data_IF_753518506651
#
_entry.id   IF_753518506651
#
_cell.length_a   1.000
_cell.length_b   1.000
_cell.length_c   1.000
_cell.angle_alpha   90.00
_cell.angle_beta   90.00
_cell.angle_gamma   90.00
#
_symmetry.space_group_name_H-M   'P 1'
#
loop_
_entity.id
_entity.type
_entity.pdbx_description
1 polymer ?
#
# COMPACT_ATOMS: atom_id res chain seq x y z
N UNK A 1 -50.24 -11.65 -24.90
CA UNK A 1 -48.88 -12.44 -23.70
C UNK A 1 -49.91 -12.86 -22.79
N UNK A 2 -50.20 -14.17 -22.14
CA UNK A 2 -50.96 -14.51 -21.22
C UNK A 2 -50.53 -14.95 -19.88
N UNK A 3 -51.48 -14.57 -18.85
CA UNK A 3 -50.99 -15.06 -17.76
C UNK A 3 -50.28 -15.44 -17.10
N UNK A 4 -49.86 -17.07 -17.95
CA UNK A 4 -49.07 -18.05 -17.73
C UNK A 4 -47.75 -17.53 -18.35
N UNK A 5 -47.69 -16.76 -19.36
CA UNK A 5 -46.48 -15.98 -19.97
C UNK A 5 -45.92 -15.24 -18.66
N UNK A 6 -46.52 -14.27 -17.92
CA UNK A 6 -46.26 -13.53 -16.81
C UNK A 6 -45.85 -14.15 -15.65
N UNK A 7 -46.64 -15.30 -15.23
CA UNK A 7 -45.86 -16.14 -14.03
C UNK A 7 -44.86 -16.85 -14.58
N UNK A 8 -44.26 -17.26 -15.40
CA UNK A 8 -43.24 -18.27 -15.89
C UNK A 8 -42.28 -17.03 -16.40
N UNK A 9 -42.56 -15.48 -16.39
CA UNK A 9 -41.36 -14.90 -16.38
C UNK A 9 -41.07 -14.21 -15.65
N UNK A 10 -42.17 -14.30 -14.38
CA UNK A 10 -42.08 -14.09 -12.64
C UNK A 10 -41.30 -14.81 -11.72
N UNK A 11 -41.74 -15.73 -12.22
CA UNK A 11 -40.85 -17.15 -11.37
C UNK A 11 -39.37 -17.50 -11.81
N UNK A 12 -39.39 -17.07 -12.96
CA UNK A 12 -37.72 -16.86 -13.81
C UNK A 12 -37.30 -15.70 -13.00
N UNK A 13 -37.88 -14.68 -13.19
CA UNK A 13 -37.01 -13.21 -12.44
C UNK A 13 -36.37 -13.51 -11.07
N UNK A 14 -37.45 -14.33 -9.79
CA UNK A 14 -37.55 -14.29 -8.96
C UNK A 14 -36.55 -15.53 -8.78
N UNK A 15 -36.37 -16.21 -9.99
CA UNK A 15 -34.75 -17.21 -9.79
C UNK A 15 -33.56 -16.62 -9.89
N UNK A 16 -33.22 -15.87 -10.90
CA UNK A 16 -32.37 -15.09 -11.47
C UNK A 16 -31.99 -13.82 -10.04
N UNK A 17 -33.10 -13.15 -9.10
CA UNK A 17 -33.50 -12.76 -7.78
C UNK A 17 -32.92 -13.55 -7.04
N UNK A 18 -32.96 -14.49 -6.57
CA UNK A 18 -32.29 -15.78 -5.58
C UNK A 18 -31.50 -16.24 -5.91
N UNK A 19 -30.86 -16.19 -7.30
CA UNK A 19 -29.55 -16.61 -7.60
C UNK A 19 -28.44 -15.32 -7.42
N UNK A 20 -28.79 -14.47 -7.41
CA UNK A 20 -27.71 -13.16 -7.03
C UNK A 20 -27.46 -12.79 -5.38
N UNK A 21 -28.38 -13.39 -4.93
CA UNK A 21 -27.77 -13.19 -3.27
C UNK A 21 -26.31 -13.62 -2.54
N UNK A 22 -25.50 -13.00 -3.77
CA UNK A 22 -24.22 -13.38 -3.27
C UNK A 22 -23.93 -13.21 -1.89
N UNK A 23 -23.35 -14.40 -0.96
CA UNK A 23 -23.12 -14.59 0.28
C UNK A 23 -22.20 -13.27 0.63
N UNK A 24 -22.99 -12.74 1.74
CA UNK A 24 -21.95 -10.92 2.04
C UNK A 24 -21.01 -11.51 3.37
N UNK A 25 -19.62 -11.32 3.05
CA UNK A 25 -18.50 -11.43 3.91
C UNK A 25 -18.97 -10.71 5.08
N UNK A 26 -18.66 -11.01 6.39
CA UNK A 26 -18.45 -9.76 7.12
C UNK A 26 -18.21 -8.35 7.04
N UNK A 27 -17.13 -8.24 6.35
CA UNK A 27 -16.10 -7.02 5.94
C UNK A 27 -17.29 -6.13 4.94
N UNK A 28 -18.20 -6.79 4.52
CA UNK A 28 -19.10 -6.30 3.55
C UNK A 28 -18.91 -6.46 2.15
N UNK A 29 -17.76 -6.91 1.97
CA UNK A 29 -17.53 -7.53 0.54
C UNK A 29 -18.31 -8.33 -0.19
N UNK A 30 -18.10 -8.05 -1.50
CA UNK A 30 -19.38 -9.14 -2.42
C UNK A 30 -18.44 -9.79 -2.79
N UNK A 31 -19.01 -11.54 -3.02
CA UNK A 31 -18.17 -12.54 -3.47
C UNK A 31 -17.63 -11.95 -4.91
N UNK A 32 -16.47 -12.51 -5.35
CA UNK A 32 -16.33 -12.51 -7.27
C UNK A 32 -17.13 -13.34 -7.78
N UNK A 33 -17.58 -13.06 -8.76
CA UNK A 33 -18.29 -13.82 -9.41
C UNK A 33 -17.91 -15.12 -9.74
N UNK A 34 -18.55 -16.42 -9.88
CA UNK A 34 -17.62 -17.54 -9.60
C UNK A 34 -16.88 -17.69 -11.27
N UNK A 35 -17.43 -17.21 -12.17
CA UNK A 35 -16.49 -16.83 -13.90
C UNK A 35 -15.61 -15.94 -13.61
N UNK A 36 -15.46 -15.55 -12.75
CA UNK A 36 -14.60 -14.32 -12.71
C UNK A 36 -12.82 -14.99 -12.79
N UNK A 37 -11.89 -14.94 -13.62
CA UNK A 37 -10.93 -15.75 -13.98
C UNK A 37 -10.01 -15.80 -12.37
N UNK A 38 -9.53 -16.16 -11.83
CA UNK A 38 -8.38 -16.23 -10.72
C UNK A 38 -7.00 -15.20 -11.40
N UNK A 39 -7.59 -13.96 -11.28
CA UNK A 39 -6.20 -13.19 -11.54
C UNK A 39 -5.14 -13.39 -10.64
N UNK A 40 -5.10 -14.15 -9.41
CA UNK A 40 -4.27 -14.06 -7.83
C UNK A 40 -4.64 -12.61 -6.96
N UNK A 41 -5.98 -11.94 -7.58
CA UNK A 41 -6.17 -10.28 -6.89
C UNK A 41 -7.43 -11.00 -5.98
N UNK A 42 -8.00 -12.47 -5.84
CA UNK A 42 -8.99 -12.02 -4.91
C UNK A 42 -8.31 -11.49 -3.26
N UNK A 43 -9.44 -10.62 -2.32
CA UNK A 43 -8.98 -10.01 -1.68
C UNK A 43 -10.29 -10.56 -0.64
N UNK A 44 -11.26 -11.23 -1.04
CA UNK A 44 -12.27 -11.88 -0.30
C UNK A 44 -11.81 -12.38 0.79
N UNK A 45 -12.83 -11.91 2.27
CA UNK A 45 -12.77 -12.33 3.77
C UNK A 45 -11.56 -12.35 4.36
N UNK A 46 -10.43 -11.47 3.39
CA UNK A 46 -9.64 -11.12 3.54
C UNK A 46 -9.28 -10.10 4.80
N UNK A 47 -8.19 -9.79 5.80
CA UNK A 47 -7.94 -8.37 6.89
C UNK A 47 -6.76 -8.03 6.46
N UNK A 48 -6.63 -6.88 7.27
CA UNK A 48 -4.98 -6.65 6.96
C UNK A 48 -4.15 -7.23 7.52
N UNK A 49 -4.07 -8.33 8.15
CA UNK A 49 -3.26 -9.12 8.66
C UNK A 49 -2.70 -10.09 7.57
N UNK A 50 -3.33 -9.98 6.53
CA UNK A 50 -3.42 -11.32 5.20
C UNK A 50 -2.61 -10.87 4.46
N UNK A 51 -2.02 -9.74 4.38
CA UNK A 51 -0.82 -8.80 3.23
C UNK A 51 0.41 -9.06 3.69
N UNK A 52 1.20 -9.11 2.58
CA UNK A 52 2.93 -9.38 2.81
C UNK A 52 3.33 -8.07 2.36
N UNK A 53 4.39 -7.72 2.87
CA UNK A 53 5.14 -6.77 2.06
C UNK A 53 6.18 -8.03 1.34
N UNK A 54 6.27 -7.50 -0.04
CA UNK A 54 6.86 -8.09 -0.80
C UNK A 54 8.30 -6.97 -1.79
N UNK A 55 9.12 -7.82 -2.06
CA UNK A 55 10.13 -6.59 -3.19
C UNK A 55 9.36 -6.48 -4.10
N UNK A 56 9.01 -5.47 -4.46
CA UNK A 56 8.55 -4.90 -6.25
C UNK A 56 10.06 -4.40 -6.83
N UNK A 57 10.14 -4.61 -8.71
CA UNK A 57 10.76 -4.10 -8.92
C UNK A 57 11.23 -2.82 -8.48
N UNK A 58 12.49 -2.06 -8.76
CA UNK A 58 12.62 -0.61 -8.44
C UNK A 58 12.41 0.37 -9.53
N UNK A 59 11.57 -0.15 -10.82
CA UNK A 59 11.19 0.20 -11.28
C UNK A 59 10.15 0.90 -11.21
N UNK A 60 9.30 0.05 -10.57
CA UNK A 60 7.82 0.45 -10.87
C UNK A 60 7.68 1.18 -9.24
N UNK A 61 8.84 0.72 -8.10
CA UNK A 61 8.89 1.63 -6.46
C UNK A 61 9.12 3.23 -7.29
N UNK A 62 10.07 3.39 -7.91
CA UNK A 62 10.08 4.74 -8.56
C UNK A 62 9.26 5.66 -9.51
N UNK A 63 8.29 4.71 -10.68
CA UNK A 63 6.98 5.59 -10.94
C UNK A 63 6.02 5.31 -10.06
N UNK A 64 5.82 4.94 -8.96
CA UNK A 64 5.38 5.38 -7.99
C UNK A 64 5.61 6.80 -7.32
N UNK A 65 6.38 6.69 -6.69
CA UNK A 65 7.13 8.18 -5.92
C UNK A 65 7.36 9.08 -7.05
N UNK A 66 7.47 9.16 -8.25
CA UNK A 66 7.06 10.04 -9.36
C UNK A 66 6.31 10.53 -9.65
N UNK A 67 5.00 9.40 -9.63
CA UNK A 67 3.87 10.18 -9.71
C UNK A 67 2.66 10.60 -8.69
N UNK A 68 3.32 10.12 -7.63
CA UNK A 68 3.38 10.82 -6.02
C UNK A 68 3.71 12.28 -6.46
N UNK A 69 4.71 12.47 -6.75
CA UNK A 69 5.71 13.80 -7.12
C UNK A 69 5.00 14.91 -7.78
N UNK A 70 4.56 14.24 -8.98
CA UNK A 70 3.82 14.86 -9.98
C UNK A 70 2.48 15.59 -9.78
N UNK A 71 1.82 14.71 -8.81
CA UNK A 71 0.27 14.69 -8.62
C UNK A 71 0.59 16.06 -7.51
N UNK A 72 1.61 16.37 -6.41
CA UNK A 72 1.93 16.92 -5.68
C UNK A 72 2.11 18.55 -6.69
N UNK A 73 3.22 18.39 -7.48
CA UNK A 73 3.80 19.32 -7.96
C UNK A 73 2.62 20.47 -8.88
N UNK A 74 2.03 19.43 -10.11
CA UNK A 74 1.06 19.91 -10.85
C UNK A 74 0.10 20.23 -10.11
N UNK A 75 -0.72 19.54 -9.41
CA UNK A 75 -2.25 19.26 -8.68
C UNK A 75 -2.45 19.25 -7.16
N UNK A 76 -0.98 19.57 -6.56
CA UNK A 76 -1.21 20.30 -5.23
C UNK A 76 -1.69 19.07 -4.24
N UNK A 77 -1.22 17.54 -4.55
CA UNK A 77 -1.68 16.54 -3.62
C UNK A 77 -2.99 15.89 -4.46
N UNK A 78 -3.83 16.14 -5.46
CA UNK A 78 -4.68 15.83 -5.82
C UNK A 78 -4.38 14.85 -7.26
N UNK A 79 -4.85 13.64 -6.92
CA UNK A 79 -5.28 12.98 -8.58
C UNK A 79 -5.60 13.56 -9.53
N UNK A 80 -4.92 13.67 -10.74
CA UNK A 80 -5.58 13.37 -12.32
C UNK A 80 -7.41 12.42 -12.30
N UNK A 81 -8.29 13.30 -13.13
CA UNK A 81 -9.44 12.69 -13.90
C UNK A 81 -8.76 11.57 -14.17
N UNK A 82 -7.35 10.84 -14.78
CA UNK A 82 -7.21 9.42 -15.62
C UNK A 82 -6.69 8.81 -14.74
N UNK A 83 -7.02 7.14 -15.13
CA UNK A 83 -6.48 5.91 -14.82
C UNK A 83 -5.16 5.72 -14.73
N UNK A 84 -4.26 6.42 -15.13
CA UNK A 84 -2.90 6.27 -15.90
C UNK A 84 -2.22 5.89 -14.55
N UNK A 85 -2.33 5.61 -13.24
CA UNK A 85 -1.69 5.25 -11.97
C UNK A 85 -2.36 3.69 -12.05
N UNK A 86 -3.45 3.56 -12.13
CA UNK A 86 -4.13 2.40 -12.32
C UNK A 86 -4.05 1.43 -13.24
N UNK A 87 -3.68 1.84 -14.37
CA UNK A 87 -3.27 1.49 -15.43
C UNK A 87 -1.77 0.75 -15.63
N UNK A 88 -0.93 1.98 -14.74
CA UNK A 88 0.19 1.66 -14.57
C UNK A 88 0.83 0.28 -13.63
N UNK A 89 -0.04 0.17 -12.22
CA UNK A 89 0.47 -0.93 -11.24
C UNK A 89 -0.57 -1.91 -11.92
N UNK A 90 -1.63 -1.86 -12.54
CA UNK A 90 -2.54 -3.36 -13.35
C UNK A 90 -1.11 -3.97 -14.21
N UNK A 91 -0.99 -3.15 -15.52
CA UNK A 91 0.07 -3.92 -16.00
C UNK A 91 1.67 -4.08 -15.34
N UNK A 92 1.90 -3.43 -14.41
CA UNK A 92 2.85 -4.36 -13.46
C UNK A 92 2.71 -5.54 -12.89
N UNK A 93 1.35 -5.64 -11.95
CA UNK A 93 0.86 -6.72 -11.70
C UNK A 93 0.64 -8.06 -12.72
N UNK A 94 0.08 -7.83 -14.02
CA UNK A 94 0.11 -8.42 -15.11
C UNK A 94 1.38 -9.52 -15.42
N UNK A 95 2.47 -8.95 -15.43
CA UNK A 95 3.97 -8.85 -15.75
C UNK A 95 4.44 -9.50 -14.65
N UNK A 96 3.85 -10.26 -13.29
CA UNK A 96 4.34 -11.00 -11.98
C UNK A 96 3.53 -12.18 -12.26
N UNK A 97 4.00 -13.52 -11.37
CA UNK A 97 2.77 -14.73 -11.16
C UNK A 97 1.76 -14.07 -10.35
N UNK A 98 0.80 -14.94 -10.51
CA UNK A 98 -0.64 -14.26 -9.94
C UNK A 98 -0.77 -14.69 -8.17
N UNK A 99 -0.03 -15.35 -7.80
CA UNK A 99 -0.16 -15.85 -6.57
C UNK A 99 0.95 -14.61 -5.71
N UNK A 100 1.64 -13.68 -6.47
CA UNK A 100 2.43 -12.59 -5.74
C UNK A 100 1.86 -11.38 -6.31
N UNK A 101 0.49 -11.07 -6.78
CA UNK A 101 0.35 -10.41 -7.55
C UNK A 101 -0.70 -9.31 -6.18
N UNK A 102 -1.02 -9.72 -5.30
CA UNK A 102 -1.89 -9.51 -4.15
C UNK A 102 -0.75 -8.24 -3.23
N UNK A 103 0.26 -9.53 -2.82
CA UNK A 103 0.50 -8.56 -1.94
C UNK A 103 2.12 -7.18 -2.38
N UNK A 104 1.93 -7.95 -3.71
CA UNK A 104 2.47 -6.84 -4.68
C UNK A 104 1.71 -5.89 -4.69
N UNK A 105 0.66 -5.73 -4.91
CA UNK A 105 -0.18 -4.39 -5.17
C UNK A 105 -0.26 -3.58 -3.87
N UNK A 106 -0.59 -4.61 -2.82
CA UNK A 106 -0.21 -3.74 -0.98
C UNK A 106 1.10 -3.36 -0.98
N UNK A 107 1.91 -3.86 -1.50
CA UNK A 107 3.45 -2.95 -1.41
C UNK A 107 3.39 -2.28 -1.90
N UNK A 108 2.84 -1.59 -3.00
CA UNK A 108 3.22 -0.79 -4.34
C UNK A 108 1.95 0.23 -3.16
N UNK A 109 0.77 0.26 -3.13
CA UNK A 109 -0.10 0.70 -2.26
C UNK A 109 1.00 1.73 -0.87
N UNK A 110 1.48 0.57 0.00
CA UNK A 110 2.10 0.95 1.34
C UNK A 110 3.45 2.38 0.62
N UNK A 111 4.43 2.05 -0.18
CA UNK A 111 5.24 2.85 -0.99
C UNK A 111 4.34 4.35 -1.66
N UNK A 112 3.56 4.11 -1.93
CA UNK A 112 2.44 5.19 -2.21
C UNK A 112 2.10 6.31 -1.36
N UNK A 113 1.41 5.67 -0.29
CA UNK A 113 1.05 6.11 0.87
C UNK A 113 2.43 6.85 1.65
N UNK A 114 3.65 6.07 1.96
CA UNK A 114 4.62 6.16 2.60
C UNK A 114 5.27 7.67 2.23
N UNK A 115 5.57 7.71 0.39
CA UNK A 115 5.63 9.00 -0.28
C UNK A 115 4.87 10.04 -0.27
N UNK A 116 3.21 9.80 -0.20
CA UNK A 116 2.80 11.12 0.25
C UNK A 116 2.68 11.61 1.67
N UNK A 117 2.92 11.03 2.39
CA UNK A 117 3.19 11.12 3.80
C UNK A 117 4.34 12.17 3.80
N UNK A 118 5.63 11.73 3.30
CA UNK A 118 6.92 12.17 3.45
C UNK A 118 6.68 13.92 2.59
N UNK A 119 6.44 13.88 1.26
CA UNK A 119 5.72 15.03 0.85
C UNK A 119 5.01 15.95 1.61
N UNK A 120 3.57 15.22 1.80
CA UNK A 120 2.95 16.07 2.78
C UNK A 120 3.89 16.87 3.95
N UNK A 121 4.51 15.82 4.36
CA UNK A 121 5.67 16.35 6.03
C UNK A 121 5.79 17.74 5.85
N UNK A 122 6.68 17.31 4.15
CA UNK A 122 7.60 18.47 3.56
C UNK A 122 6.95 19.62 3.20
N UNK A 123 6.14 19.84 2.92
CA UNK A 123 5.22 21.05 2.31
C UNK A 123 4.84 21.27 3.54
N UNK A 124 4.29 20.58 4.71
CA UNK A 124 4.16 21.53 5.75
C UNK A 124 5.43 22.16 6.54
N UNK A 125 6.49 21.34 6.63
CA UNK A 125 7.77 22.20 6.86
C UNK A 125 8.36 23.73 6.80
N UNK A 126 7.94 23.80 4.98
CA UNK A 126 7.85 25.32 4.37
C UNK A 126 6.59 26.14 4.42
N UNK A 127 5.68 25.60 4.77
CA UNK A 127 4.20 26.22 4.56
C UNK A 127 3.05 25.83 5.45
N UNK A 128 3.79 26.51 6.66
CA UNK A 128 2.84 26.19 8.01
C UNK A 128 1.53 26.60 8.10
N UNK A 129 0.51 25.50 8.13
CA UNK A 129 -0.49 25.31 8.02
C UNK A 129 -1.27 24.95 6.84
N UNK A 130 -0.44 25.16 5.67
CA UNK A 130 -1.43 23.96 4.54
C UNK A 130 -2.22 22.70 5.02
N UNK A 131 -2.96 22.27 4.07
CA UNK A 131 -3.60 21.34 4.25
C UNK A 131 -3.43 20.41 2.74
N UNK A 132 -3.72 19.38 1.86
CA UNK A 132 -3.74 18.55 1.16
C UNK A 132 -4.77 19.19 0.17
N UNK A 133 -4.56 19.13 -0.94
CA UNK A 133 -4.98 19.89 -2.36
C UNK A 133 -5.23 21.43 -2.21
N UNK A 134 -4.76 21.88 -1.06
CA UNK A 134 -4.53 23.72 -1.50
C UNK A 134 -3.30 23.97 -2.15
N UNK A 135 -3.33 25.11 -2.54
CA UNK A 135 -2.51 25.52 -3.56
C UNK A 135 -1.01 26.31 -2.75
N UNK A 136 -0.12 26.02 -3.07
CA UNK A 136 1.14 26.39 -2.76
C UNK A 136 2.32 26.59 -3.55
N UNK A 137 3.38 27.59 -3.65
CA UNK A 137 4.65 27.36 -4.15
C UNK A 137 5.33 26.65 -4.49
N UNK A 138 4.95 25.35 -5.80
CA UNK A 138 5.92 24.38 -5.91
C UNK A 138 7.31 24.18 -6.32
N UNK A 139 7.83 25.70 -6.44
CA UNK A 139 9.26 25.52 -6.40
C UNK A 139 9.88 24.63 -5.46
N UNK A 140 9.29 24.72 -3.97
CA UNK A 140 9.97 24.31 -2.95
C UNK A 140 10.06 22.73 -2.85
N UNK A 141 9.18 21.97 -3.95
CA UNK A 141 9.37 20.45 -4.53
C UNK A 141 11.07 20.61 -5.03
N UNK A 142 11.97 21.08 -5.59
CA UNK A 142 12.63 20.98 -6.26
C UNK A 142 13.82 20.77 -4.72
N UNK A 143 13.68 21.40 -3.61
CA UNK A 143 14.29 20.90 -2.42
C UNK A 143 14.05 19.50 -2.19
N UNK A 144 13.05 19.18 -2.23
CA UNK A 144 12.93 17.97 -1.45
C UNK A 144 13.00 16.92 -2.68
N UNK A 145 13.48 17.16 -3.99
CA UNK A 145 13.78 16.31 -4.56
C UNK A 145 15.03 16.12 -4.87
N UNK A 146 16.01 17.29 -4.49
CA UNK A 146 17.86 16.85 -4.54
C UNK A 146 18.11 16.79 -2.86
N UNK A 147 17.30 16.25 -1.67
CA UNK A 147 17.40 16.19 -0.38
C UNK A 147 17.42 14.62 -0.51
N UNK A 148 15.78 14.35 -1.41
CA UNK A 148 15.92 12.48 -1.06
C UNK A 148 16.89 11.57 -2.63
N UNK A 149 17.45 12.84 -3.47
CA UNK A 149 18.59 12.05 -4.57
C UNK A 149 19.98 12.35 -3.37
N UNK A 150 20.04 13.00 -2.63
CA UNK A 150 21.31 13.17 -1.74
C UNK A 150 21.53 11.96 -0.81
N UNK A 151 19.74 11.91 0.16
CA UNK A 151 20.04 10.57 0.92
C UNK A 151 20.57 9.43 0.03
N UNK A 152 19.30 9.71 -1.35
CA UNK A 152 19.86 8.02 -1.88
C UNK A 152 21.21 7.58 -2.06
N UNK A 153 22.22 8.46 -2.57
CA UNK A 153 23.30 8.52 -3.14
C UNK A 153 24.06 8.19 -1.31
N UNK A 154 24.10 8.72 -0.67
CA UNK A 154 24.42 8.61 0.66
C UNK A 154 24.25 7.28 1.44
N UNK A 155 22.84 6.44 1.27
CA UNK A 155 22.84 5.10 1.17
C UNK A 155 23.89 3.71 0.45
N UNK A 156 24.99 3.23 0.97
CA UNK A 156 25.16 1.83 0.38
C UNK A 156 24.27 1.12 -0.73
N UNK A 157 24.58 1.30 -1.84
CA UNK A 157 23.77 0.46 -2.74
C UNK A 157 23.29 -0.73 -2.13
N UNK A 158 21.77 -1.41 -2.55
CA UNK A 158 21.02 -2.60 -1.66
C UNK A 158 21.76 -3.71 -2.17
N UNK A 159 22.40 -3.94 -3.25
CA UNK A 159 23.49 -5.13 -3.37
C UNK A 159 24.62 -5.01 -2.30
N UNK A 160 25.30 -3.75 -1.80
CA UNK A 160 25.92 -4.01 -1.09
C UNK A 160 25.49 -3.85 0.52
N UNK A 161 24.28 -3.73 0.77
CA UNK A 161 23.79 -3.88 2.12
C UNK A 161 23.16 -5.49 2.30
N UNK A 162 22.86 -6.16 0.83
CA UNK A 162 22.75 -7.15 1.14
C UNK A 162 24.25 -8.12 1.69
N UNK A 163 25.16 -7.53 0.82
CA UNK A 163 26.47 -8.02 1.40
C UNK A 163 26.65 -7.76 2.51
N UNK A 164 26.36 -6.53 2.95
CA UNK A 164 27.13 -5.88 4.81
C UNK A 164 25.90 -6.74 5.35
N UNK A 165 24.60 -7.20 4.85
CA UNK A 165 23.44 -8.08 5.87
C UNK A 165 24.17 -8.87 6.26
N UNK A 166 25.05 -10.20 5.33
CA UNK A 166 25.05 -11.24 5.75
C UNK A 166 26.33 -11.14 6.36
N UNK A 167 27.68 -10.12 6.48
CA UNK A 167 28.31 -9.56 7.51
C UNK A 167 28.20 -9.27 8.97
N UNK A 168 26.70 -8.57 8.90
CA UNK A 168 26.33 -8.39 10.31
C UNK A 168 25.32 -9.56 11.20
N UNK A 169 24.93 -10.20 10.35
CA UNK A 169 24.45 -11.79 10.83
C UNK A 169 25.51 -12.38 11.84
N UNK A 170 26.78 -12.71 11.17
CA UNK A 170 27.80 -13.25 11.99
C UNK A 170 28.23 -12.41 12.57
N UNK A 171 28.22 -11.24 13.05
CA UNK A 171 29.08 -10.54 14.02
C UNK A 171 28.38 -9.83 15.12
N UNK A 172 26.75 -9.72 15.24
CA UNK A 172 25.79 -10.05 16.31
C UNK A 172 25.42 -11.14 17.25
N UNK A 173 26.08 -12.00 17.00
CA UNK A 173 26.10 -13.00 17.86
C UNK A 173 27.14 -13.80 19.10
N UNK A 174 28.07 -12.59 19.74
CA UNK A 174 29.12 -12.49 20.28
C UNK A 174 28.75 -11.32 21.39
N UNK A 175 27.65 -10.59 21.48
CA UNK A 175 27.46 -9.96 23.06
C UNK A 175 25.94 -10.08 23.51
N UNK A 176 25.79 -11.55 24.41
CA UNK A 176 25.97 -11.16 25.52
C UNK A 176 25.31 -12.14 26.00
N UNK A 177 26.12 -13.18 27.37
CA UNK A 177 25.53 -14.33 28.06
C UNK A 177 26.53 -14.05 29.09
N UNK A 178 26.10 -13.77 30.09
CA UNK A 178 26.57 -13.71 31.63
C UNK A 178 27.29 -12.57 32.10
N UNK A 179 27.20 -12.27 33.64
CA UNK A 179 25.93 -13.07 34.58
C UNK A 179 26.22 -11.20 35.61
N UNK A 180 25.18 -11.15 35.48
CA UNK A 180 25.03 -10.98 37.18
C UNK A 180 23.27 -10.87 37.62
N UNK A 181 22.90 -11.80 38.59
CA UNK A 181 21.36 -10.97 39.77
C UNK A 181 21.78 -10.99 40.77
N UNK A 182 20.90 -10.50 41.51
CA UNK A 182 19.66 -9.53 41.44
C UNK A 182 19.66 -8.58 42.41
N UNK A 183 18.95 -7.46 43.05
CA UNK A 183 18.09 -7.25 43.89
C UNK A 183 17.51 -6.02 44.09
N UNK A 184 16.22 -5.74 44.72
CA UNK A 184 15.38 -4.87 45.10
C UNK A 184 14.49 -3.84 44.57
N UNK A 185 13.62 -4.24 44.85
CA UNK A 185 12.71 -2.75 45.41
C UNK A 185 11.55 -2.15 44.17
N UNK A 186 10.36 -1.96 44.10
CA UNK A 186 9.46 -1.37 44.70
C UNK A 186 9.11 0.07 44.79
N UNK A 187 8.18 0.83 44.04
CA UNK A 187 7.60 1.63 44.78
C UNK A 187 7.77 3.05 44.30
N UNK A 188 6.56 3.70 44.00
CA UNK A 188 5.82 5.40 43.71
C UNK A 188 6.24 5.34 42.02
N UNK A 189 5.58 5.69 41.55
CA UNK A 189 3.93 6.80 41.85
C UNK A 189 2.96 6.90 41.03
N UNK A 190 1.81 6.09 41.66
CA UNK A 190 0.14 6.69 40.94
C UNK A 190 -0.19 8.15 41.44
N UNK A 191 -0.08 8.72 41.20
CA UNK A 191 -1.78 9.95 41.42
C UNK A 191 -2.03 10.25 40.28
N UNK A 192 -3.41 9.96 40.30
CA UNK A 192 -4.64 9.66 41.23
C UNK A 192 -5.60 9.05 40.52
#
# INVERSE_FOLDING_TARGET
MTITDMARMLMNADRYQRGSTQPKYPNGAAVAHPDTPDDGMDITGMTAADFHIIPVSNEIEQKVRDRVFENMKYRYGMTGTGNEYGEMVHSYLMSIPAKDRRDAAYTIDQIHFDEVEKINAFVKSRVPGWQPGQSFDTSILEEYRQETARLASETPNRDTQAACGLIAEKRFDTFTRGSDTPTEISRILVRR
#
